data_IF_447159932011
#
_entry.id   IF_447159932011
#
_cell.length_a   1.000
_cell.length_b   1.000
_cell.length_c   1.000
_cell.angle_alpha   90.00
_cell.angle_beta   90.00
_cell.angle_gamma   90.00
#
_symmetry.space_group_name_H-M   'P 1'
#
loop_
_entity.id
_entity.type
_entity.pdbx_description
1 polymer ?
#
# COMPACT_ATOMS: atom_id res chain seq x y z
N UNK A 1 9.92 -1.03 -16.88
CA UNK A 1 9.16 -0.24 -16.00
C UNK A 1 8.14 0.59 -16.93
N UNK A 2 6.61 0.26 -16.04
CA UNK A 2 5.96 1.64 -16.86
C UNK A 2 5.67 2.48 -15.91
N UNK A 3 5.48 3.70 -16.44
CA UNK A 3 5.84 5.02 -15.63
C UNK A 3 3.89 5.01 -15.33
N UNK A 4 3.01 4.59 -16.13
CA UNK A 4 1.59 5.00 -16.54
C UNK A 4 1.32 4.00 -14.82
N UNK A 5 1.63 3.15 -14.94
CA UNK A 5 1.43 2.36 -13.83
C UNK A 5 2.16 2.25 -12.64
N UNK A 6 3.27 2.82 -12.62
CA UNK A 6 3.45 3.11 -11.23
C UNK A 6 2.56 4.95 -10.55
N UNK A 7 2.29 5.36 -11.60
CA UNK A 7 1.27 6.71 -11.25
C UNK A 7 0.16 6.14 -10.65
N UNK A 8 -0.51 5.26 -11.26
CA UNK A 8 -2.05 4.62 -11.15
C UNK A 8 -1.83 3.85 -9.55
N UNK A 9 -0.75 3.36 -9.37
CA UNK A 9 -0.42 2.37 -8.04
C UNK A 9 -0.36 3.55 -6.86
N UNK A 10 0.29 4.42 -7.10
CA UNK A 10 0.31 6.33 -6.64
C UNK A 10 -0.78 6.70 -6.53
N UNK A 11 -1.39 7.30 -7.26
CA UNK A 11 -3.00 7.24 -7.38
C UNK A 11 -4.30 7.01 -6.17
N UNK A 12 -3.73 5.01 -6.59
CA UNK A 12 -4.68 4.07 -5.43
C UNK A 12 -4.49 4.26 -4.16
N UNK A 13 -3.09 4.48 -3.97
CA UNK A 13 -2.41 4.43 -2.80
C UNK A 13 -3.30 5.77 -2.01
N UNK A 14 -2.75 6.57 -3.00
CA UNK A 14 -3.76 7.75 -2.17
C UNK A 14 -5.14 7.95 -1.65
N UNK A 15 -6.13 7.21 -2.61
CA UNK A 15 -7.29 6.68 -1.91
C UNK A 15 -7.26 6.31 -1.13
N UNK A 16 -6.27 4.98 -0.84
CA UNK A 16 -6.01 4.07 0.74
C UNK A 16 -5.99 5.36 1.58
N UNK A 17 -4.87 6.43 1.61
CA UNK A 17 -4.82 7.46 2.58
C UNK A 17 -5.82 8.47 3.11
N UNK A 18 -6.45 8.18 2.19
CA UNK A 18 -8.00 9.24 1.84
C UNK A 18 -8.72 8.73 3.33
N UNK A 19 -9.30 7.06 2.74
CA UNK A 19 -9.92 6.65 3.42
C UNK A 19 -9.60 6.37 4.84
N UNK A 20 -8.09 5.80 5.14
CA UNK A 20 -7.72 6.01 6.63
C UNK A 20 -7.89 7.27 7.63
N UNK A 21 -7.50 8.69 6.60
CA UNK A 21 -7.56 9.72 7.26
C UNK A 21 -8.55 10.52 7.80
N UNK A 22 -9.95 9.59 6.50
CA UNK A 22 -10.92 10.12 6.95
C UNK A 22 -11.81 9.45 8.24
N UNK A 23 -11.47 8.33 8.46
CA UNK A 23 -11.76 7.88 9.53
C UNK A 23 -12.21 8.39 11.06
N UNK A 24 -13.04 8.73 11.08
CA UNK A 24 -13.55 9.57 12.30
C UNK A 24 -12.90 8.69 14.06
N UNK A 25 -12.09 9.92 15.11
CA UNK A 25 -11.49 8.83 15.47
C UNK A 25 -10.64 7.71 15.68
N UNK A 26 -10.27 7.67 14.63
CA UNK A 26 -9.10 6.15 14.67
C UNK A 26 -7.69 7.03 14.32
N UNK A 27 -7.54 8.20 14.30
CA UNK A 27 -6.24 8.71 14.09
C UNK A 27 -4.87 8.05 14.68
N UNK A 28 -4.93 8.02 15.68
CA UNK A 28 -4.14 7.27 16.72
C UNK A 28 -3.46 5.98 17.01
N UNK A 29 -4.77 5.01 16.42
CA UNK A 29 -4.54 4.04 16.08
C UNK A 29 -4.45 3.45 14.65
N UNK A 30 -4.66 4.62 13.86
CA UNK A 30 -4.55 3.99 12.23
C UNK A 30 -3.01 4.68 11.77
N UNK A 31 -2.45 5.26 12.61
CA UNK A 31 -1.23 6.38 12.75
C UNK A 31 -0.03 5.30 12.12
N UNK A 32 -0.03 3.82 12.38
CA UNK A 32 1.18 3.41 11.51
C UNK A 32 0.88 2.78 10.86
N UNK A 33 -0.48 2.11 10.39
CA UNK A 33 -0.77 1.83 9.19
C UNK A 33 -0.67 3.04 7.60
N UNK A 34 -1.47 3.90 8.42
CA UNK A 34 -0.70 5.62 7.47
C UNK A 34 0.88 6.06 7.52
N UNK A 35 1.58 5.78 8.00
CA UNK A 35 2.97 6.21 7.87
C UNK A 35 3.86 5.09 6.99
N UNK A 36 3.13 3.88 7.02
CA UNK A 36 3.79 2.40 6.40
C UNK A 36 2.94 3.13 4.64
N UNK A 37 1.84 3.30 4.63
CA UNK A 37 1.31 3.85 3.41
C UNK A 37 1.87 5.04 2.53
N UNK A 38 2.39 6.11 3.70
CA UNK A 38 3.45 7.13 3.02
C UNK A 38 4.28 6.86 2.87
N UNK A 39 4.97 5.47 3.10
CA UNK A 39 6.45 5.41 3.36
C UNK A 39 6.76 4.61 1.37
N UNK A 40 5.70 3.74 1.60
CA UNK A 40 5.57 3.18 0.54
C UNK A 40 4.87 4.05 -0.92
N UNK A 41 4.28 4.93 -1.02
CA UNK A 41 4.45 6.01 -1.86
C UNK A 41 5.85 6.75 -2.20
N UNK A 42 6.38 6.76 -1.06
CA UNK A 42 7.58 7.44 -1.27
C UNK A 42 8.35 6.59 -2.42
N UNK A 43 8.23 5.05 -1.78
CA UNK A 43 9.22 4.00 -2.37
C UNK A 43 8.68 3.90 -3.72
N UNK A 44 7.70 3.95 -4.23
CA UNK A 44 7.16 4.14 -5.37
C UNK A 44 7.81 5.27 -6.34
N UNK A 45 7.25 6.36 -5.94
CA UNK A 45 8.15 7.63 -6.68
C UNK A 45 9.09 7.32 -6.87
N UNK A 46 10.40 7.08 -6.14
CA UNK A 46 11.21 6.92 -6.09
C UNK A 46 12.32 5.66 -6.86
N UNK A 47 11.11 4.40 -7.25
CA UNK A 47 12.02 3.43 -7.72
C UNK A 47 12.41 2.52 -6.79
N UNK A 48 12.36 2.80 -5.39
CA UNK A 48 13.20 1.69 -5.10
C UNK A 48 12.32 0.64 -4.61
N UNK A 49 12.98 -0.24 -5.50
CA UNK A 49 12.53 -1.62 -5.25
C UNK A 49 12.15 -2.68 -4.00
N UNK A 50 13.59 -2.74 -3.40
CA UNK A 50 13.77 -3.33 -2.07
C UNK A 50 12.57 -2.69 -1.36
N UNK A 51 12.37 -1.06 -1.26
CA UNK A 51 11.47 -0.35 -0.57
C UNK A 51 10.53 -0.41 -0.74
N UNK A 52 9.90 -0.93 -1.68
CA UNK A 52 8.74 -1.32 -2.56
C UNK A 52 7.82 -2.39 -1.78
N UNK A 53 8.63 -3.78 -2.23
CA UNK A 53 8.82 -4.72 -1.76
C UNK A 53 8.33 -5.05 -0.18
N UNK A 54 9.47 -4.42 0.58
CA UNK A 54 8.55 -4.08 1.69
C UNK A 54 7.64 -3.77 2.68
N UNK A 55 7.73 -2.33 2.03
CA UNK A 55 6.64 -1.46 2.22
C UNK A 55 5.16 -2.00 2.09
N UNK A 56 4.85 -2.70 0.57
CA UNK A 56 3.70 -2.96 0.28
C UNK A 56 3.64 -4.48 1.14
N UNK A 57 4.58 -5.04 1.51
CA UNK A 57 3.75 -6.85 2.19
C UNK A 57 3.42 -6.16 3.64
N UNK A 58 4.39 -4.77 4.20
CA UNK A 58 3.55 -4.21 5.77
C UNK A 58 2.00 -3.62 5.20
N UNK A 59 1.52 -2.89 4.61
CA UNK A 59 0.76 -2.63 4.20
C UNK A 59 -0.40 -3.33 4.12
N UNK A 60 -0.24 -4.68 2.88
CA UNK A 60 -0.76 -5.55 3.05
C UNK A 60 -1.51 -6.25 3.95
N UNK A 61 -0.49 -6.21 4.89
CA UNK A 61 -0.38 -7.41 6.01
C UNK A 61 -1.48 -6.10 7.29
N UNK A 62 -0.76 -5.39 7.32
CA UNK A 62 -1.60 -4.63 8.27
C UNK A 62 -3.34 -4.39 7.98
N UNK A 63 -3.45 -4.54 6.63
CA UNK A 63 -5.24 -3.93 6.24
C UNK A 63 -5.96 -5.47 6.38
N UNK A 64 -4.97 -6.63 6.58
CA UNK A 64 -5.31 -7.55 6.75
C UNK A 64 -5.65 -7.98 8.22
N UNK A 65 -4.97 -7.81 8.68
CA UNK A 65 -5.05 -7.47 10.88
C UNK A 65 -4.82 -5.84 10.93
N UNK A 66 -6.08 -5.52 10.76
CA UNK A 66 -6.14 -4.01 11.22
C UNK A 66 -6.24 -3.74 12.74
N UNK A 67 -5.36 -2.90 13.48
CA UNK A 67 -5.69 -2.27 14.45
C UNK A 67 -7.24 -2.12 14.96
N UNK A 68 -8.16 -1.72 13.89
CA UNK A 68 -9.37 -1.08 13.74
C UNK A 68 -10.24 -2.09 12.65
N UNK A 69 -11.40 -1.91 13.24
CA UNK A 69 -12.21 -2.35 11.79
C UNK A 69 -12.20 -1.65 10.73
N UNK A 70 -11.64 -1.88 9.33
CA UNK A 70 -11.48 -0.74 8.16
C UNK A 70 -12.73 -1.11 7.51
N UNK A 71 -13.10 -0.56 6.34
CA UNK A 71 -13.83 -0.83 5.57
C UNK A 71 -13.76 -1.66 4.18
N UNK A 72 -14.83 -2.07 3.55
CA UNK A 72 -13.90 -3.45 2.74
C UNK A 72 -13.40 -2.86 1.41
N UNK A 73 -13.15 -1.57 1.59
CA UNK A 73 -12.68 -0.72 0.15
C UNK A 73 -11.19 -0.92 0.39
N UNK A 74 -11.15 -1.38 1.95
CA UNK A 74 -9.48 -0.76 2.36
C UNK A 74 -8.56 -2.28 1.03
N UNK A 75 -9.09 -3.30 1.71
CA UNK A 75 -8.94 -4.25 1.08
C UNK A 75 -8.14 -4.29 -0.65
N UNK A 76 -9.75 -4.18 -1.07
CA UNK A 76 -9.54 -3.63 -2.80
C UNK A 76 -8.60 -2.86 -3.32
N UNK A 77 -8.63 -1.32 -2.33
CA UNK A 77 -7.24 -0.42 -2.70
C UNK A 77 -6.31 -1.08 -2.80
N UNK A 78 -5.76 -2.03 -1.51
CA UNK A 78 -3.82 -2.56 -1.69
C UNK A 78 -4.18 -3.61 -2.67
N UNK A 79 -5.01 -4.20 -2.81
CA UNK A 79 -5.23 -5.39 -4.14
C UNK A 79 -4.88 -4.45 -5.71
N UNK A 80 -5.87 -3.46 -5.26
CA UNK A 80 -5.00 -2.94 -6.96
C UNK A 80 -3.71 -1.99 -7.01
N UNK A 81 -3.54 -1.58 -5.93
CA UNK A 81 -1.97 -0.76 -6.03
C UNK A 81 -1.14 -2.09 -5.90
N UNK A 82 -1.24 -3.49 -5.31
CA UNK A 82 -0.23 -4.29 -5.95
C UNK A 82 -0.59 -4.99 -7.73
N UNK A 83 -1.71 -4.64 -8.27
CA UNK A 83 -1.61 -4.87 -9.31
C UNK A 83 -1.45 -4.23 -10.64
N UNK A 84 -1.39 -2.62 -10.07
CA UNK A 84 -0.66 -1.62 -10.86
C UNK A 84 1.02 -1.88 -10.86
N UNK A 85 1.34 -2.49 -9.53
CA UNK A 85 2.77 -2.23 -9.14
C UNK A 85 3.69 -3.37 -10.00
N UNK A 86 2.85 -4.79 -10.15
CA UNK A 86 2.85 -5.38 -11.04
C UNK A 86 3.31 -5.38 -11.87
N UNK A 87 1.71 -4.75 -12.46
CA UNK A 87 2.06 -4.38 -13.84
C UNK A 87 3.23 -3.42 -14.23
N UNK A 88 3.73 -2.57 -13.69
CA UNK A 88 5.13 -1.81 -13.30
C UNK A 88 6.12 -2.27 -13.54
N UNK A 89 6.28 -3.88 -13.79
CA UNK A 89 7.30 -4.38 -13.53
C UNK A 89 8.03 -4.78 -11.73
N UNK A 90 7.53 -3.87 -10.41
CA UNK A 90 7.67 -4.46 -9.51
C UNK A 90 6.94 -6.01 -8.32
N UNK A 91 8.07 -6.72 -8.28
CA UNK A 91 7.53 -7.87 -7.18
C UNK A 91 7.02 -7.77 -6.13
N UNK A 92 5.88 -7.82 -6.22
CA UNK A 92 5.41 -7.63 -4.36
C UNK A 92 5.22 -8.88 -3.96
N UNK A 93 5.15 -10.16 -4.10
CA UNK A 93 4.97 -11.43 -3.16
C UNK A 93 6.04 -12.08 -2.74
N UNK A 94 7.51 -11.41 -3.46
CA UNK A 94 8.82 -12.32 -2.89
C UNK A 94 8.94 -12.16 -1.59
N UNK A 95 8.72 -11.22 -0.66
CA UNK A 95 9.03 -11.32 0.72
C UNK A 95 8.69 -12.70 1.68
N UNK A 96 7.58 -13.23 1.45
CA UNK A 96 7.32 -14.60 2.17
C UNK A 96 7.29 -15.29 1.06
N UNK A 97 7.80 -15.35 0.01
CA UNK A 97 7.26 -16.58 -0.71
C UNK A 97 8.66 -17.42 -1.36
N UNK A 98 9.39 -18.29 -0.51
CA UNK A 98 10.38 -19.19 -1.76
C UNK A 98 9.81 -19.84 -2.56
N UNK A 99 10.34 -19.64 -3.94
CA UNK A 99 9.56 -20.14 -4.80
C UNK A 99 10.27 -21.37 -5.79
#
# INVERSE_FOLDING_TARGET
>A
MSTAEQQAAQRRLADLLALLKGMPGQKDRLAGLIDEAEALDRAIGAFHLEGIRFRIFNVDRMVAHPPVALPPDASAIVADVRKHLEAAGFHTRSHQAPQ
#
